data_IF_194641298378
#
_entry.id   IF_194641298378
#
_cell.length_a   1.000
_cell.length_b   1.000
_cell.length_c   1.000
_cell.angle_alpha   90.00
_cell.angle_beta   90.00
_cell.angle_gamma   90.00
#
_symmetry.space_group_name_H-M   'P 1'
#
loop_
_entity.id
_entity.type
_entity.pdbx_description
1 polymer ?
#
# COMPACT_ATOMS: atom_id res chain seq x y z
N UNK A 1 7.82 -0.43 11.50
CA UNK A 1 6.57 1.21 11.62
C UNK A 1 8.08 1.76 12.10
N UNK A 2 8.04 3.39 11.89
CA UNK A 2 9.10 3.76 11.89
C UNK A 2 9.00 4.39 13.62
N UNK A 3 10.11 4.79 14.00
CA UNK A 3 10.22 4.76 15.55
C UNK A 3 10.26 6.44 15.85
N UNK A 4 9.46 6.73 15.72
CA UNK A 4 9.47 8.71 16.08
C UNK A 4 8.80 8.93 17.25
N UNK A 5 8.68 7.94 18.67
CA UNK A 5 7.79 8.19 19.44
C UNK A 5 5.97 8.18 19.06
N UNK A 6 5.84 7.41 18.66
CA UNK A 6 4.46 7.10 18.08
C UNK A 6 3.44 5.93 18.91
N UNK A 7 2.13 6.65 19.08
CA UNK A 7 1.10 6.28 20.32
C UNK A 7 0.94 4.91 19.69
N UNK A 8 1.04 4.26 18.70
CA UNK A 8 0.17 3.16 17.96
C UNK A 8 1.21 1.98 19.00
N UNK A 9 2.61 1.83 18.77
CA UNK A 9 2.97 0.68 19.57
C UNK A 9 2.58 0.47 20.93
N UNK A 10 2.66 1.53 21.49
CA UNK A 10 1.74 1.31 23.03
C UNK A 10 0.24 0.83 22.93
N UNK A 11 -0.03 1.38 22.27
CA UNK A 11 -1.65 1.02 22.04
C UNK A 11 -2.19 -0.55 21.74
N UNK A 12 -1.07 -0.84 20.74
CA UNK A 12 -1.26 -2.63 20.29
C UNK A 12 -0.70 -3.24 21.25
N UNK A 13 0.15 -2.49 22.13
CA UNK A 13 0.96 -3.40 23.06
C UNK A 13 -0.24 -3.70 24.62
N UNK A 14 -0.80 -2.78 24.59
CA UNK A 14 -2.17 -2.40 26.18
C UNK A 14 -3.52 -2.93 25.31
N UNK A 15 -3.67 -3.28 24.20
CA UNK A 15 -5.04 -3.66 23.42
C UNK A 15 -5.67 -4.59 24.79
N UNK A 16 -6.66 -4.82 24.41
CA UNK A 16 -8.03 -5.70 24.78
C UNK A 16 -8.35 -6.58 23.69
N UNK A 17 -7.97 -5.76 22.96
CA UNK A 17 -8.61 -7.43 21.96
C UNK A 17 -7.26 -7.94 21.68
N UNK A 18 -7.54 -9.51 21.61
CA UNK A 18 -6.38 -10.61 21.26
C UNK A 18 -5.53 -10.70 20.10
N UNK A 19 -6.08 -9.78 19.21
CA UNK A 19 -5.17 -10.06 17.47
C UNK A 19 -4.79 -8.82 17.38
N UNK A 20 -4.87 -7.07 18.18
CA UNK A 20 -4.25 -6.42 17.77
C UNK A 20 -2.80 -6.62 18.84
N UNK A 21 -3.29 -7.27 20.15
CA UNK A 21 -2.15 -7.52 21.12
C UNK A 21 -0.80 -8.46 20.55
N UNK A 22 -1.75 -9.65 19.54
CA UNK A 22 -0.83 -10.11 19.01
C UNK A 22 -0.02 -9.29 18.24
N UNK A 23 -0.24 -8.71 17.57
CA UNK A 23 0.20 -8.02 16.31
C UNK A 23 1.30 -6.71 16.87
N UNK A 24 0.81 -6.50 17.96
CA UNK A 24 1.79 -5.47 18.98
C UNK A 24 2.93 -6.24 19.71
N UNK A 25 3.26 -7.30 19.92
CA UNK A 25 3.92 -8.07 20.10
C UNK A 25 5.02 -8.66 18.87
N UNK A 26 4.70 -8.34 18.16
CA UNK A 26 5.32 -8.88 16.71
C UNK A 26 5.49 -7.65 15.42
N UNK A 27 5.61 -6.25 16.33
CA UNK A 27 5.78 -5.04 15.51
C UNK A 27 7.22 -4.65 16.09
N UNK A 28 7.89 -4.35 14.86
CA UNK A 28 9.19 -4.33 14.79
C UNK A 28 9.37 -2.61 14.50
N UNK A 29 10.50 -1.67 15.44
CA UNK A 29 10.46 -0.50 15.06
C UNK A 29 11.79 -0.45 14.92
N UNK A 30 11.71 0.43 13.87
CA UNK A 30 12.89 1.42 13.28
C UNK A 30 13.27 2.14 13.36
N UNK A 31 14.89 2.89 14.21
CA UNK A 31 14.87 4.20 14.61
C UNK A 31 14.64 5.06 13.06
N UNK A 32 14.52 6.16 14.34
CA UNK A 32 14.77 7.62 13.06
C UNK A 32 16.21 7.79 12.61
N UNK A 33 16.04 7.85 11.45
CA UNK A 33 17.14 8.47 10.76
C UNK A 33 17.61 9.61 10.21
N UNK A 34 17.97 10.96 10.80
CA UNK A 34 17.94 12.37 10.28
C UNK A 34 18.19 12.77 9.61
N UNK A 35 19.78 11.87 8.82
CA UNK A 35 20.32 11.90 7.89
C UNK A 35 19.38 11.68 6.39
N UNK A 36 18.69 10.73 6.72
CA UNK A 36 17.56 10.07 5.32
C UNK A 36 16.54 11.07 5.13
N UNK A 37 16.15 11.66 3.65
CA UNK A 37 15.38 12.30 2.97
C UNK A 37 13.92 11.95 3.49
N UNK A 38 13.41 11.06 4.42
CA UNK A 38 12.29 10.26 4.98
C UNK A 38 12.67 10.08 6.15
N UNK A 39 13.51 10.48 6.42
CA UNK A 39 13.56 10.43 8.67
C UNK A 39 13.84 8.41 8.62
N UNK A 40 14.21 8.16 7.62
CA UNK A 40 15.19 6.55 8.22
C UNK A 40 13.07 5.72 7.29
N UNK A 41 12.31 6.18 7.22
CA UNK A 41 11.07 5.80 6.56
C UNK A 41 11.54 4.61 5.41
N UNK A 42 12.63 4.95 4.23
CA UNK A 42 13.44 3.98 3.53
C UNK A 42 13.59 2.84 3.85
N UNK A 43 14.30 2.68 4.79
CA UNK A 43 14.55 1.61 5.83
C UNK A 43 13.15 0.23 5.79
N UNK A 44 12.60 1.55 6.09
CA UNK A 44 11.40 0.55 6.56
C UNK A 44 10.58 -0.07 5.30
N UNK A 45 10.74 0.61 3.83
CA UNK A 45 10.39 0.16 2.83
C UNK A 45 11.37 -0.86 2.33
N UNK A 46 12.48 -0.80 2.21
CA UNK A 46 13.32 -1.90 2.10
C UNK A 46 13.36 -3.08 2.37
N UNK A 47 12.57 -2.98 4.17
CA UNK A 47 12.86 -4.24 4.51
C UNK A 47 10.87 -4.81 4.04
N UNK A 48 9.96 -3.79 3.56
CA UNK A 48 8.68 -4.14 2.59
C UNK A 48 9.36 -5.04 1.43
N UNK A 49 10.23 -4.65 0.77
CA UNK A 49 10.92 -5.60 -0.58
C UNK A 49 11.22 -6.22 -0.37
N UNK A 50 12.29 -6.42 0.83
CA UNK A 50 13.11 -7.61 1.41
C UNK A 50 12.28 -9.02 1.58
N UNK A 51 10.95 -8.63 1.44
CA UNK A 51 9.38 -9.46 1.11
C UNK A 51 9.00 -10.32 2.83
N UNK A 52 9.60 -10.30 3.76
CA UNK A 52 9.12 -10.43 5.26
C UNK A 52 8.38 -9.39 6.28
N UNK A 53 8.03 -8.18 5.43
CA UNK A 53 7.80 -7.37 6.59
C UNK A 53 6.58 -6.49 5.90
N UNK A 54 5.35 -6.36 6.54
CA UNK A 54 4.47 -5.13 5.78
C UNK A 54 4.83 -3.87 6.87
N UNK A 55 5.09 -2.93 6.19
CA UNK A 55 4.96 -1.60 7.19
C UNK A 55 3.51 -0.54 7.76
N UNK A 56 3.36 -0.67 8.78
CA UNK A 56 2.46 0.22 9.62
C UNK A 56 2.86 1.42 9.81
N UNK A 57 1.82 2.63 9.10
CA UNK A 57 1.83 4.08 8.78
C UNK A 57 0.63 4.32 8.68
N UNK A 58 0.92 5.64 8.99
CA UNK A 58 -0.52 6.59 8.20
C UNK A 58 -1.01 6.54 7.01
N UNK A 59 -2.10 6.07 6.75
CA UNK A 59 -2.51 5.02 5.37
C UNK A 59 -2.07 6.84 4.11
N UNK A 60 -3.03 7.66 4.26
CA UNK A 60 -2.43 8.68 3.38
C UNK A 60 -1.10 8.96 3.15
N UNK A 61 -0.64 8.60 4.18
CA UNK A 61 1.31 9.41 4.53
C UNK A 61 2.13 8.23 3.64
N UNK A 62 1.59 7.08 3.93
CA UNK A 62 2.58 5.62 3.74
C UNK A 62 2.25 5.68 1.89
N UNK A 63 0.70 6.22 1.58
CA UNK A 63 0.42 6.02 0.03
C UNK A 63 1.27 7.16 -0.64
N UNK A 64 1.22 8.27 -0.21
CA UNK A 64 2.04 9.30 -0.33
C UNK A 64 4.04 9.01 -0.78
N UNK A 65 4.22 8.37 0.72
CA UNK A 65 5.38 8.37 0.48
C UNK A 65 6.00 7.33 -0.55
N UNK A 66 5.19 6.54 -0.73
CA UNK A 66 5.65 5.17 -2.16
C UNK A 66 5.79 5.97 -3.24
N UNK A 67 4.58 6.43 -3.65
CA UNK A 67 4.25 6.92 -4.56
C UNK A 67 5.47 7.92 -5.20
N UNK A 68 5.50 8.96 -4.43
CA UNK A 68 6.65 10.23 -4.32
C UNK A 68 7.97 9.27 -4.76
N UNK A 69 8.40 7.83 -3.93
CA UNK A 69 9.55 7.28 -4.41
C UNK A 69 9.32 6.52 -5.81
N UNK A 70 8.26 6.49 -6.23
CA UNK A 70 8.59 5.90 -7.77
C UNK A 70 7.33 3.93 -7.36
N UNK A 71 7.27 3.91 -6.39
CA UNK A 71 7.20 2.72 -5.96
C UNK A 71 5.52 2.14 -6.14
N UNK A 72 4.43 3.37 -6.11
CA UNK A 72 3.07 3.12 -5.53
C UNK A 72 2.18 1.74 -6.43
N UNK A 73 3.29 1.10 -7.55
CA UNK A 73 2.58 0.57 -8.22
C UNK A 73 3.04 -1.35 -7.51
N UNK A 74 4.50 -1.03 -6.79
CA UNK A 74 5.14 -2.29 -6.21
C UNK A 74 3.96 -3.14 -4.64
N UNK A 75 3.82 -2.41 -4.78
CA UNK A 75 2.93 -2.18 -3.48
C UNK A 75 1.54 -2.07 -3.00
N UNK A 76 0.50 -3.15 -2.22
CA UNK A 76 -0.69 -3.55 -2.04
C UNK A 76 -0.87 -2.72 -0.75
N UNK A 77 -1.77 -1.38 -0.82
CA UNK A 77 -2.13 -0.43 0.00
C UNK A 77 -3.32 -1.39 1.57
N UNK A 78 -3.08 -1.55 2.32
CA UNK A 78 -4.49 -2.25 2.95
C UNK A 78 -5.52 -1.15 3.34
N UNK A 79 -6.29 -1.55 2.96
CA UNK A 79 -7.31 -0.03 3.37
C UNK A 79 -8.11 0.09 4.67
N UNK A 80 -8.05 -1.27 5.72
CA UNK A 80 -8.36 -1.16 6.81
C UNK A 80 -7.71 -0.87 7.62
N UNK A 81 -8.10 0.27 8.07
CA UNK A 81 -7.29 0.71 9.75
C UNK A 81 -7.54 -0.43 10.70
N UNK A 82 -6.65 -0.81 11.52
CA UNK A 82 -6.15 -1.19 12.79
C UNK A 82 -6.42 -0.22 13.67
N UNK A 83 -5.96 1.38 13.41
CA UNK A 83 -6.00 2.26 14.83
C UNK A 83 -6.82 3.32 14.33
N UNK A 84 -7.70 4.24 14.98
CA UNK A 84 -8.31 5.10 14.12
C UNK A 84 -7.33 6.09 15.34
N UNK A 85 -6.34 7.10 14.37
CA UNK A 85 -6.18 8.69 14.85
C UNK A 85 -6.67 9.53 14.53
N UNK A 86 -6.79 10.46 15.32
CA UNK A 86 -7.20 11.76 14.94
C UNK A 86 -6.29 12.45 14.75
N UNK A 87 -6.51 13.54 13.47
CA UNK A 87 -5.32 14.47 13.80
C UNK A 87 -5.92 15.67 15.07
N UNK A 88 -4.68 16.51 15.55
CA UNK A 88 -5.10 17.45 16.65
C UNK A 88 -4.04 18.41 16.80
N UNK A 89 -3.99 20.27 17.13
CA UNK A 89 -3.64 20.63 17.38
C UNK A 89 -3.86 21.21 19.02
N UNK A 90 -2.59 21.14 19.42
CA UNK A 90 -2.07 20.84 20.49
C UNK A 90 -1.63 22.39 21.05
N UNK A 91 -2.44 22.88 22.03
CA UNK A 91 -2.06 24.38 22.46
C UNK A 91 -1.64 24.57 23.65
N UNK A 92 -1.29 25.43 23.90
CA UNK A 92 -0.95 25.55 25.55
C UNK A 92 -2.07 25.89 26.61
N UNK A 93 -1.41 25.38 27.22
CA UNK A 93 -3.33 25.48 28.61
C UNK A 93 -3.47 26.64 28.68
N UNK A 94 -4.30 26.59 29.15
CA UNK A 94 -5.62 28.31 28.84
C UNK A 94 -4.98 28.78 28.12
N UNK A 95 -4.89 28.73 26.62
CA UNK A 95 -4.79 29.68 25.70
C UNK A 95 -6.13 30.27 25.62
N UNK A 96 -6.09 31.51 25.15
CA UNK A 96 -7.68 32.20 24.54
C UNK A 96 -7.80 31.97 22.92
N UNK A 97 -6.74 31.61 22.46
CA UNK A 97 -6.84 31.43 21.02
C UNK A 97 -8.06 29.57 20.90
N UNK A 98 -7.88 28.99 21.70
CA UNK A 98 -8.67 27.49 21.52
C UNK A 98 -9.96 27.92 20.87
N UNK A 99 -10.99 28.33 21.14
CA UNK A 99 -11.92 28.30 20.65
C UNK A 99 -12.23 28.83 19.51
N UNK A 100 -11.71 29.74 19.04
CA UNK A 100 -11.35 30.64 17.92
C UNK A 100 -10.90 29.18 16.58
N UNK A 101 -10.13 28.97 16.94
CA UNK A 101 -9.35 27.63 15.88
C UNK A 101 -10.16 26.63 15.92
N UNK A 102 -10.70 26.11 17.39
CA UNK A 102 -12.09 24.91 17.32
C UNK A 102 -12.94 25.55 16.06
N UNK A 103 -13.65 26.82 16.40
CA UNK A 103 -14.73 27.41 15.39
C UNK A 103 -14.31 27.13 13.73
N UNK A 104 -12.96 27.80 14.35
CA UNK A 104 -12.49 27.86 12.27
C UNK A 104 -12.47 26.66 11.66
N UNK A 105 -11.89 25.51 12.90
CA UNK A 105 -11.50 24.42 11.87
C UNK A 105 -12.90 23.63 11.63
N UNK A 106 -14.17 23.35 12.67
CA UNK A 106 -15.06 23.07 12.59
C UNK A 106 -15.88 23.99 11.20
N UNK A 107 -15.75 24.84 10.63
CA UNK A 107 -16.02 25.49 9.32
C UNK A 107 -15.84 25.00 8.21
N UNK A 108 -14.73 25.14 8.21
CA UNK A 108 -13.80 24.44 7.26
C UNK A 108 -14.48 22.98 7.07
N UNK A 109 -13.98 22.28 8.15
CA UNK A 109 -14.93 20.85 7.41
C UNK A 109 -16.09 20.64 7.10
N UNK A 110 -17.31 21.44 7.93
CA UNK A 110 -18.40 21.74 8.14
C UNK A 110 -18.76 21.83 6.09
N UNK A 111 -17.68 22.78 6.16
CA UNK A 111 -18.07 23.35 4.09
C UNK A 111 -17.62 22.18 3.24
N UNK A 112 -16.95 21.06 3.96
CA UNK A 112 -16.39 20.46 2.97
C UNK A 112 -15.22 20.62 2.54
N UNK A 113 -14.51 21.88 2.98
CA UNK A 113 -13.42 22.29 2.32
C UNK A 113 -11.95 21.23 2.48
N UNK A 114 -11.94 20.83 3.71
CA UNK A 114 -10.95 19.83 4.32
C UNK A 114 -10.83 18.57 3.36
N UNK A 115 -12.28 18.08 3.13
CA UNK A 115 -12.19 16.69 2.48
C UNK A 115 -12.27 17.08 0.95
N UNK A 116 -12.79 18.40 0.62
CA UNK A 116 -12.00 18.84 -0.72
C UNK A 116 -10.50 18.87 -0.99
N UNK A 117 -10.19 19.38 -0.28
CA UNK A 117 -8.20 19.23 -0.29
C UNK A 117 -7.68 18.00 -0.25
N UNK A 118 -8.04 17.23 0.95
CA UNK A 118 -7.49 15.72 0.79
C UNK A 118 -7.58 15.43 -0.50
N UNK A 119 -8.49 15.36 -1.37
CA UNK A 119 -9.31 14.60 -2.38
C UNK A 119 -8.39 15.14 -3.68
N UNK A 120 -8.27 16.68 -3.96
CA UNK A 120 -7.52 17.31 -4.48
C UNK A 120 -5.92 16.63 -4.58
N UNK A 121 -5.55 16.43 -3.33
CA UNK A 121 -3.94 16.37 -2.67
C UNK A 121 -3.76 15.26 -3.43
N UNK A 122 -4.58 14.08 -2.87
CA UNK A 122 -4.58 12.91 -3.04
C UNK A 122 -4.58 12.25 -5.01
N UNK A 123 -5.78 12.96 -5.59
CA UNK A 123 -5.65 13.19 -6.79
C UNK A 123 -3.79 13.26 -7.74
N UNK A 124 -3.59 14.60 -7.48
CA UNK A 124 -2.68 15.00 -7.78
C UNK A 124 -1.20 14.19 -7.97
N UNK A 125 -1.33 13.50 -6.72
CA UNK A 125 -0.58 12.48 -6.75
C UNK A 125 -0.43 10.80 -7.30
N UNK A 126 -1.75 10.48 -7.18
CA UNK A 126 -2.04 9.34 -8.65
C UNK A 126 -2.30 9.61 -9.72
N UNK A 127 -2.24 11.24 -10.30
CA UNK A 127 -1.89 11.73 -11.48
C UNK A 127 -0.87 11.76 -11.78
N UNK A 128 0.24 11.91 -10.76
CA UNK A 128 2.08 12.41 -11.27
C UNK A 128 2.33 10.50 -11.64
N UNK A 129 1.97 9.66 -10.37
CA UNK A 129 2.48 8.40 -10.38
C UNK A 129 2.28 7.55 -11.73
N UNK A 130 0.72 7.77 -11.97
CA UNK A 130 0.49 7.10 -13.55
C UNK A 130 0.81 7.09 -14.70
N UNK A 131 0.88 8.83 -14.81
CA UNK A 131 1.60 9.57 -15.90
C UNK A 131 3.43 8.83 -16.37
N UNK A 132 3.49 9.03 -15.04
CA UNK A 132 5.15 8.15 -14.86
C UNK A 132 5.34 6.32 -15.21
N UNK A 133 4.02 5.42 -15.18
CA UNK A 133 3.96 4.25 -15.75
C UNK A 133 2.95 4.35 -16.73
N UNK A 134 2.86 4.98 -17.61
CA UNK A 134 2.15 4.85 -18.35
C UNK A 134 2.32 3.56 -19.50
N UNK A 135 3.71 3.25 -19.63
CA UNK A 135 4.34 2.03 -20.37
C UNK A 135 3.42 0.91 -20.03
N UNK A 136 2.81 0.75 -19.12
CA UNK A 136 2.75 -0.79 -18.61
C UNK A 136 1.06 -1.27 -18.89
N UNK A 137 0.17 -0.25 -18.38
CA UNK A 137 -1.75 -0.57 -18.84
C UNK A 137 -2.32 -0.35 -20.30
N UNK A 138 -1.80 -1.41 -21.03
CA UNK A 138 -2.09 -1.18 -22.29
C UNK A 138 -1.73 -2.73 -23.09
N UNK A 139 -0.82 -3.72 -22.51
CA UNK A 139 -0.11 -4.57 -23.18
C UNK A 139 -1.52 -5.64 -23.57
N UNK A 140 -1.07 -5.56 -25.29
CA UNK A 140 -2.04 -7.07 -26.25
C UNK A 140 -1.49 -8.26 -25.39
N UNK A 141 -2.29 -8.83 -25.39
CA UNK A 141 -2.65 -10.20 -25.54
C UNK A 141 -1.79 -11.00 -25.95
N UNK A 142 -0.04 -11.29 -25.54
CA UNK A 142 0.94 -12.22 -25.82
C UNK A 142 0.44 -13.42 -25.96
N UNK A 143 1.03 -14.22 -27.39
CA UNK A 143 1.11 -15.32 -27.73
C UNK A 143 1.51 -15.94 -26.33
N UNK A 144 2.59 -15.57 -25.65
CA UNK A 144 3.13 -16.16 -24.44
C UNK A 144 1.49 -16.93 -23.02
N UNK A 145 1.00 -15.77 -23.48
CA UNK A 145 -0.67 -16.10 -22.17
C UNK A 145 -1.33 -17.14 -22.87
N UNK A 146 -1.14 -17.25 -24.33
CA UNK A 146 -2.15 -18.59 -25.36
C UNK A 146 -0.88 -20.04 -25.24
N UNK A 147 0.00 -19.95 -24.88
CA UNK A 147 0.89 -21.12 -24.96
C UNK A 147 0.40 -22.74 -24.22
N UNK A 148 -0.20 -22.46 -23.10
CA UNK A 148 -0.88 -23.93 -22.75
C UNK A 148 -2.10 -24.08 -24.00
N UNK A 149 -3.23 -23.56 -24.23
CA UNK A 149 -3.79 -23.99 -25.09
C UNK A 149 -2.98 -24.81 -26.56
N UNK A 150 -2.39 -23.87 -26.61
CA UNK A 150 -1.44 -25.02 -28.31
C UNK A 150 -0.50 -25.81 -27.70
N UNK A 151 -0.60 -25.94 -26.90
CA UNK A 151 0.78 -26.99 -26.41
C UNK A 151 -0.27 -28.53 -26.03
N UNK A 152 -1.41 -28.25 -25.59
CA UNK A 152 -2.71 -29.14 -25.41
C UNK A 152 -2.53 -29.52 -27.13
N UNK A 153 -3.28 -28.53 -27.94
CA UNK A 153 -3.70 -29.00 -29.23
C UNK A 153 -2.40 -29.67 -29.95
N UNK A 154 -0.60 -29.65 -29.47
CA UNK A 154 0.17 -30.03 -30.56
C UNK A 154 0.06 -31.27 -29.85
N UNK A 155 0.47 -31.79 -28.50
CA UNK A 155 -0.23 -33.06 -27.89
C UNK A 155 -0.93 -34.04 -28.31
N UNK A 156 -2.07 -32.94 -28.23
CA UNK A 156 -3.63 -33.96 -28.68
C UNK A 156 -3.25 -34.28 -30.56
N UNK A 157 -2.87 -33.88 -31.31
CA UNK A 157 -1.97 -34.02 -32.84
C UNK A 157 -1.06 -35.04 -32.82
N UNK A 158 -0.70 -35.09 -31.91
CA UNK A 158 0.73 -36.09 -31.83
C UNK A 158 0.31 -37.38 -31.46
N UNK A 159 -0.23 -37.07 -30.22
CA UNK A 159 -1.57 -38.76 -29.97
C UNK A 159 -2.14 -39.65 -31.06
N UNK A 160 -3.38 -38.53 -31.53
CA UNK A 160 -4.06 -38.91 -33.07
C UNK A 160 -3.37 -39.63 -33.57
N UNK A 161 -1.95 -38.91 -34.15
CA UNK A 161 -1.09 -39.09 -35.18
C UNK A 161 -0.25 -40.72 -34.43
N UNK A 162 -0.05 -41.08 -33.69
CA UNK A 162 0.53 -42.40 -32.68
C UNK A 162 -0.47 -43.18 -33.35
N UNK A 163 -1.97 -43.36 -33.15
CA UNK A 163 -2.59 -43.99 -33.27
C UNK A 163 -3.10 -44.30 -34.04
N UNK A 164 -3.30 -43.58 -35.42
CA UNK A 164 -3.18 -43.41 -36.70
C UNK A 164 -2.28 -44.71 -37.42
N UNK A 165 -0.95 -44.69 -36.70
CA UNK A 165 -0.03 -45.17 -37.56
C UNK A 165 0.15 -46.65 -37.02
N UNK A 166 -0.42 -46.98 -35.75
CA UNK A 166 -0.13 -47.99 -35.08
C UNK A 166 -1.41 -48.64 -35.67
N UNK A 167 -2.83 -48.34 -36.09
CA UNK A 167 -3.62 -49.02 -36.68
C UNK A 167 -3.33 -49.46 -38.21
N UNK A 168 -2.61 -48.24 -38.90
CA UNK A 168 -2.18 -48.75 -40.24
C UNK A 168 -1.30 -50.25 -40.08
N UNK A 169 -0.44 -50.13 -39.25
CA UNK A 169 0.48 -50.91 -39.08
C UNK A 169 -0.07 -52.53 -38.45
N UNK A 170 -1.04 -52.52 -38.07
CA UNK A 170 -1.40 -53.92 -37.67
C UNK A 170 -3.10 -54.33 -38.41
N UNK A 171 -3.45 -53.33 -39.79
CA UNK A 171 -4.33 -53.59 -40.32
C UNK A 171 -3.44 -53.76 -41.54
#
# INVERSE_FOLDING_TARGET
MLDYGDFVPEALATSADSQLLALGKKLDLVPLVSSLRYLGQENCMDKVFDTQYAQLEGYSYVQLLFLAMGYGKDVYFVKEQIYKANMAFFFKKNTPWKYKFDKGIMRLVESGLIHKWYDDIMAEFQKDSLQRTEETVGQPLSLAHLQGPFLLLVLGMLLALLIFLVEHIHH
#
